data_IF_678521455917
#
_entry.id   IF_678521455917
#
_cell.length_a   1.000
_cell.length_b   1.000
_cell.length_c   1.000
_cell.angle_alpha   90.00
_cell.angle_beta   90.00
_cell.angle_gamma   90.00
#
_symmetry.space_group_name_H-M   'P 1'
#
loop_
_entity.id
_entity.type
_entity.pdbx_description
1 polymer ?
#
# COMPACT_ATOMS: atom_id res chain seq x y z
N UNK A 1 -1.31 -19.40 -13.66
CA UNK A 1 -0.31 -19.24 -12.49
C UNK A 1 -0.36 -17.99 -12.23
N UNK A 2 -0.90 -17.67 -10.83
CA UNK A 2 -0.89 -16.53 -10.47
C UNK A 2 0.33 -15.68 -10.42
N UNK A 3 1.29 -16.32 -9.64
CA UNK A 3 2.86 -15.68 -9.28
C UNK A 3 3.76 -16.13 -10.50
N UNK A 4 4.16 -15.08 -10.72
CA UNK A 4 5.28 -14.68 -12.03
C UNK A 4 6.96 -14.89 -11.21
N UNK A 5 7.29 -15.75 -12.19
CA UNK A 5 9.13 -15.95 -11.74
C UNK A 5 10.19 -15.32 -12.72
N UNK A 6 9.68 -14.14 -13.41
CA UNK A 6 10.85 -12.59 -13.98
C UNK A 6 10.63 -11.78 -13.43
N UNK A 7 11.98 -11.78 -12.95
CA UNK A 7 12.72 -10.22 -12.58
C UNK A 7 11.82 -9.52 -13.38
N UNK A 8 11.44 -7.92 -12.67
CA UNK A 8 11.07 -7.19 -13.50
C UNK A 8 11.86 -5.71 -13.42
N UNK A 9 13.15 -5.47 -12.48
CA UNK A 9 13.66 -5.19 -12.42
C UNK A 9 15.22 -5.26 -13.41
N UNK A 10 16.26 -4.31 -13.41
CA UNK A 10 17.66 -4.84 -13.26
C UNK A 10 18.25 -3.61 -12.57
N UNK A 11 19.36 -3.53 -12.18
CA UNK A 11 20.49 -2.86 -11.05
C UNK A 11 20.94 -1.32 -12.03
N UNK A 12 21.04 -2.11 -13.12
CA UNK A 12 22.05 -0.72 -14.31
C UNK A 12 20.50 0.11 -14.78
N UNK A 13 19.43 -0.12 -14.24
CA UNK A 13 18.40 1.13 -14.58
C UNK A 13 18.24 2.25 -13.80
N UNK A 14 18.91 1.97 -12.35
CA UNK A 14 18.84 3.04 -11.59
C UNK A 14 19.56 4.35 -11.29
N UNK A 15 21.14 4.19 -11.31
CA UNK A 15 21.75 5.14 -12.20
C UNK A 15 21.91 5.68 -12.89
N UNK A 16 21.46 5.91 -14.18
CA UNK A 16 20.31 7.13 -15.02
C UNK A 16 19.11 7.42 -14.59
N UNK A 17 18.14 6.98 -13.85
CA UNK A 17 17.30 7.68 -13.32
C UNK A 17 17.52 8.54 -11.59
N UNK A 18 18.52 7.84 -11.24
CA UNK A 18 18.97 8.55 -10.41
C UNK A 18 19.62 9.84 -10.48
N UNK A 19 20.56 9.95 -11.70
CA UNK A 19 20.89 11.27 -12.31
C UNK A 19 19.80 12.09 -12.78
N UNK A 20 18.85 11.52 -13.55
CA UNK A 20 17.90 12.40 -13.91
C UNK A 20 17.30 13.32 -12.45
N UNK A 21 16.61 12.54 -11.44
CA UNK A 21 15.85 12.87 -10.11
C UNK A 21 17.11 14.07 -9.96
N UNK A 22 18.31 13.79 -9.90
CA UNK A 22 19.29 14.84 -9.18
C UNK A 22 19.33 16.09 -10.07
N UNK A 23 18.83 16.37 -11.37
CA UNK A 23 19.12 16.98 -11.98
C UNK A 23 17.48 17.94 -11.84
N UNK A 24 16.60 17.33 -11.50
CA UNK A 24 15.45 17.95 -11.48
C UNK A 24 15.02 18.70 -9.80
N UNK A 25 16.01 17.61 -8.63
CA UNK A 25 16.41 18.65 -7.94
C UNK A 25 16.84 19.70 -7.57
N UNK A 26 18.23 19.87 -8.22
CA UNK A 26 18.88 21.15 -8.04
C UNK A 26 18.53 21.49 -8.84
N UNK A 27 17.45 21.80 -10.42
CA UNK A 27 16.43 22.74 -10.94
C UNK A 27 15.76 23.28 -9.80
N UNK A 28 14.70 22.78 -9.05
CA UNK A 28 13.84 22.99 -8.08
C UNK A 28 14.69 23.63 -6.72
N UNK A 29 15.85 23.62 -6.35
CA UNK A 29 16.36 23.77 -5.25
C UNK A 29 15.91 22.94 -3.90
N UNK A 30 16.32 21.23 -4.17
CA UNK A 30 16.21 20.38 -3.44
C UNK A 30 17.52 20.00 -3.02
N UNK A 31 17.53 19.61 -1.84
CA UNK A 31 18.69 18.99 -1.54
C UNK A 31 18.50 17.65 -0.73
N UNK A 32 17.60 16.92 -0.75
CA UNK A 32 17.25 15.64 -0.21
C UNK A 32 15.77 15.66 -1.08
N UNK A 33 15.80 14.13 -1.64
CA UNK A 33 14.12 13.89 -1.96
C UNK A 33 13.85 12.82 -1.61
N UNK A 34 12.40 12.33 -0.57
CA UNK A 34 12.26 11.15 -0.27
C UNK A 34 11.42 10.23 -1.26
N UNK A 35 11.69 9.09 -1.12
CA UNK A 35 10.78 7.94 -1.86
C UNK A 35 10.67 6.87 -1.51
N UNK A 36 9.47 7.26 -0.86
CA UNK A 36 8.65 6.03 -0.05
C UNK A 36 8.49 4.26 -1.12
N UNK A 37 7.80 3.09 -0.75
CA UNK A 37 7.51 2.11 -1.07
C UNK A 37 5.55 2.69 -1.21
N UNK A 38 5.07 3.60 -0.12
CA UNK A 38 4.03 3.70 0.03
C UNK A 38 3.65 4.28 -1.33
N UNK A 39 2.24 3.33 -1.50
CA UNK A 39 1.23 4.71 -2.09
C UNK A 39 0.29 5.78 -1.10
N UNK A 40 -0.83 6.51 -2.33
CA UNK A 40 -1.66 7.20 -1.53
C UNK A 40 -2.54 6.56 -0.42
N UNK A 41 -2.61 5.37 -0.20
CA UNK A 41 -3.03 4.53 0.42
C UNK A 41 -2.40 3.82 1.41
N UNK A 42 -1.43 3.69 2.34
CA UNK A 42 -0.51 3.43 2.21
C UNK A 42 -0.06 1.53 2.58
N UNK A 43 -0.39 1.21 1.08
CA UNK A 43 -0.12 0.12 1.01
C UNK A 43 0.63 -0.98 1.21
N UNK A 44 0.54 -2.27 1.63
CA UNK A 44 1.99 -2.80 1.47
C UNK A 44 2.28 -3.63 0.44
N UNK A 45 1.46 -3.71 -0.57
CA UNK A 45 1.39 -3.80 -2.14
C UNK A 45 1.04 -2.39 -2.57
N UNK A 46 1.73 -2.38 -3.81
CA UNK A 46 1.35 -1.13 -4.78
C UNK A 46 1.25 -1.61 -5.97
N UNK A 47 0.27 -0.59 -6.86
CA UNK A 47 0.13 -0.89 -7.90
C UNK A 47 1.35 -0.30 -8.88
N UNK A 48 1.30 -1.45 -10.27
CA UNK A 48 2.86 -0.94 -11.06
C UNK A 48 3.00 0.70 -11.29
N UNK A 49 1.65 1.73 -11.14
CA UNK A 49 2.04 2.98 -11.34
C UNK A 49 3.10 3.50 -9.98
N UNK A 50 2.40 3.21 -8.56
CA UNK A 50 3.30 3.47 -7.93
C UNK A 50 4.21 2.71 -7.72
N UNK A 51 4.67 2.12 -8.11
CA UNK A 51 6.71 1.37 -7.79
C UNK A 51 7.56 2.28 -8.32
N UNK A 52 7.56 3.13 -7.67
CA UNK A 52 8.45 4.04 -7.63
C UNK A 52 9.59 4.10 -7.22
N UNK A 53 9.73 3.45 -5.41
CA UNK A 53 11.03 2.97 -5.21
C UNK A 53 12.27 2.04 -5.84
N UNK A 54 10.93 1.11 -6.65
CA UNK A 54 11.35 -0.14 -7.48
C UNK A 54 12.03 0.19 -9.05
N UNK A 55 11.36 1.41 -9.53
CA UNK A 55 11.36 1.70 -10.85
C UNK A 55 12.71 2.90 -10.11
N UNK A 56 13.02 3.67 -9.61
CA UNK A 56 14.31 4.37 -9.11
C UNK A 56 15.07 3.10 -8.68
N UNK A 57 15.58 2.36 -7.89
CA UNK A 57 16.09 1.65 -7.47
C UNK A 57 16.45 0.15 -7.60
N UNK A 58 15.28 -0.14 -8.43
CA UNK A 58 15.48 -1.84 -8.53
C UNK A 58 14.87 -2.59 -7.65
N UNK A 59 14.74 -2.63 -6.12
CA UNK A 59 14.52 -2.94 -5.57
C UNK A 59 12.89 -3.01 -4.84
N UNK A 60 12.64 -4.38 -4.73
CA UNK A 60 11.21 -4.60 -4.66
C UNK A 60 10.83 -5.13 -3.95
N UNK A 61 11.45 -5.59 -2.24
CA UNK A 61 10.66 -5.37 -1.08
C UNK A 61 9.84 -4.76 -0.77
N UNK A 62 8.81 -5.87 0.16
CA UNK A 62 7.43 -5.00 0.72
C UNK A 62 7.74 -4.13 1.48
N UNK A 63 9.18 -3.67 2.34
CA UNK A 63 9.66 -2.47 2.97
C UNK A 63 10.63 -2.03 2.53
N UNK A 64 10.29 -0.59 2.48
CA UNK A 64 11.93 0.14 2.28
C UNK A 64 12.06 1.03 2.22
N UNK A 65 12.81 2.35 1.93
CA UNK A 65 12.49 3.92 1.19
C UNK A 65 13.72 4.08 0.49
N UNK A 66 13.82 5.46 -0.14
CA UNK A 66 15.25 5.63 -1.00
C UNK A 66 14.80 7.23 0.06
N UNK A 67 16.17 8.04 0.25
CA UNK A 67 16.21 8.94 0.54
C UNK A 67 17.68 9.68 -0.34
N UNK A 68 17.49 10.55 -1.86
CA UNK A 68 18.13 10.90 -2.75
C UNK A 68 18.73 11.95 -2.18
N UNK A 69 20.39 12.47 -2.24
CA UNK A 69 20.86 13.67 -1.91
C UNK A 69 21.49 13.78 -3.12
N UNK A 70 22.19 15.24 -3.43
CA UNK A 70 22.92 15.92 -4.65
C UNK A 70 23.83 14.66 -4.79
N UNK A 71 25.13 13.92 -4.33
CA UNK A 71 26.07 13.13 -4.57
C UNK A 71 25.86 11.68 -3.96
N UNK A 72 25.20 11.23 -3.00
CA UNK A 72 24.92 10.18 -2.58
C UNK A 72 23.49 9.46 -2.47
N UNK A 73 22.51 8.37 -2.16
CA UNK A 73 21.59 8.06 -2.06
C UNK A 73 21.40 6.82 -1.27
N UNK A 74 20.66 6.89 -0.14
CA UNK A 74 20.57 6.03 1.10
C UNK A 74 19.34 5.07 0.51
N UNK A 75 19.33 3.25 0.13
CA UNK A 75 17.97 2.60 0.03
C UNK A 75 18.35 2.01 1.77
N UNK A 76 16.68 2.12 1.95
CA UNK A 76 16.84 2.30 3.47
C UNK A 76 16.20 0.79 3.85
N UNK A 77 16.25 -0.62 4.08
CA UNK A 77 15.67 -1.93 4.32
C UNK A 77 15.88 -2.66 5.76
N UNK A 78 14.72 -3.05 5.88
CA UNK A 78 14.76 -4.04 7.57
C UNK A 78 15.79 -5.33 6.84
N UNK A 79 15.51 -6.45 8.47
CA UNK A 79 16.19 -7.19 8.02
C UNK A 79 16.16 -8.55 7.31
N UNK A 80 14.52 -8.79 6.80
CA UNK A 80 13.91 -9.87 5.86
C UNK A 80 14.93 -8.98 4.19
N UNK A 81 15.44 -8.01 4.34
CA UNK A 81 16.07 -7.34 2.77
C UNK A 81 17.33 -7.22 2.64
N UNK A 82 18.06 -7.59 4.03
CA UNK A 82 19.47 -7.54 3.60
C UNK A 82 20.50 -8.15 2.58
N UNK A 83 19.75 -9.29 2.42
CA UNK A 83 20.69 -10.06 0.70
C UNK A 83 19.35 -9.56 -0.32
N UNK A 84 18.50 -9.54 -0.77
CA UNK A 84 17.68 -9.13 -1.23
C UNK A 84 18.35 -7.53 -2.22
N UNK A 85 18.27 -6.60 -1.37
CA UNK A 85 19.11 -5.32 -1.28
C UNK A 85 20.15 -5.37 -2.34
N UNK A 86 21.27 -6.04 -1.78
CA UNK A 86 22.84 -6.46 -2.42
C UNK A 86 22.33 -7.07 -3.54
N UNK A 87 21.32 -8.14 -4.01
CA UNK A 87 21.07 -8.19 -5.31
C UNK A 87 20.41 -7.31 -6.25
N UNK A 88 19.41 -6.75 -5.83
CA UNK A 88 18.62 -5.63 -7.06
C UNK A 88 19.23 -4.56 -7.24
N UNK A 89 19.61 -3.49 -6.85
CA UNK A 89 20.12 -2.24 -6.35
C UNK A 89 21.64 -1.93 -7.05
N UNK A 90 21.91 -1.35 -7.62
CA UNK A 90 23.36 -0.80 -8.51
C UNK A 90 24.25 0.10 -7.24
N UNK A 91 25.52 -0.31 -7.10
CA UNK A 91 26.39 0.03 -6.13
C UNK A 91 26.43 2.05 -5.72
N UNK A 92 25.53 2.75 -7.29
CA UNK A 92 24.95 4.09 -6.81
C UNK A 92 24.12 4.19 -5.73
N UNK A 93 23.33 3.33 -5.39
CA UNK A 93 23.18 3.15 -3.46
C UNK A 93 23.57 2.59 -2.43
N UNK A 94 23.62 3.14 -1.42
CA UNK A 94 24.02 2.85 -0.09
C UNK A 94 22.85 1.83 0.55
N UNK A 95 22.84 0.92 0.89
CA UNK A 95 21.96 0.25 1.54
C UNK A 95 22.26 0.50 3.07
N UNK A 96 21.53 1.11 4.03
CA UNK A 96 21.22 1.39 5.33
C UNK A 96 20.09 0.56 6.48
N UNK A 97 20.81 0.42 6.91
CA UNK A 97 20.02 -0.78 8.24
C UNK A 97 18.79 -0.07 8.90
N UNK A 98 17.79 0.09 8.64
CA UNK A 98 16.51 0.30 9.23
C UNK A 98 16.03 -0.68 9.79
N UNK A 99 15.75 -0.64 11.06
CA UNK A 99 15.16 0.84 11.71
C UNK A 99 16.59 1.31 12.56
N UNK A 100 17.42 0.41 12.58
CA UNK A 100 18.67 0.76 13.49
C UNK A 100 19.28 1.87 12.87
N UNK A 101 19.25 2.55 11.86
CA UNK A 101 18.99 3.68 11.42
C UNK A 101 18.52 4.46 11.10
N UNK A 102 17.87 5.34 11.52
CA UNK A 102 16.49 6.69 11.30
C UNK A 102 16.81 7.78 10.39
N UNK A 103 15.65 7.77 9.66
CA UNK A 103 15.96 8.97 8.53
C UNK A 103 16.70 10.23 8.92
N UNK A 104 15.86 11.10 10.22
CA UNK A 104 16.49 11.87 10.85
C UNK A 104 17.95 12.59 11.62
N UNK A 105 18.59 11.32 12.16
CA UNK A 105 19.82 11.28 12.05
C UNK A 105 20.63 11.16 10.87
N UNK A 106 20.00 10.32 10.11
CA UNK A 106 21.02 10.19 9.20
C UNK A 106 20.99 11.25 8.12
N UNK A 107 20.32 12.09 8.00
CA UNK A 107 20.06 13.01 7.20
C UNK A 107 20.85 14.91 8.12
N UNK A 108 21.00 14.61 9.34
CA UNK A 108 21.48 15.10 9.79
C UNK A 108 23.31 15.52 10.10
N UNK A 109 23.39 14.40 10.11
CA UNK A 109 25.14 13.56 9.38
C UNK A 109 25.54 14.36 7.86
N UNK A 110 24.27 14.34 7.05
CA UNK A 110 25.12 14.85 5.93
C UNK A 110 24.84 15.68 5.10
N UNK A 111 23.46 16.60 5.70
CA UNK A 111 23.12 18.07 5.22
C UNK A 111 23.56 18.90 6.10
N UNK A 112 23.61 20.25 5.58
CA UNK A 112 23.97 21.22 6.02
C UNK A 112 23.06 22.03 7.07
N UNK A 113 23.31 22.86 7.14
CA UNK A 113 22.63 24.04 8.17
C UNK A 113 21.28 24.91 6.96
N UNK A 114 20.16 24.93 7.02
CA UNK A 114 19.10 25.04 6.18
C UNK A 114 18.64 24.54 4.81
N UNK A 115 18.95 23.68 4.68
CA UNK A 115 18.86 22.13 3.31
C UNK A 115 17.57 22.34 3.09
N UNK A 116 16.98 21.76 1.82
CA UNK A 116 15.83 21.66 1.90
C UNK A 116 15.21 20.13 1.59
N UNK A 117 14.32 19.37 1.98
CA UNK A 117 14.18 17.96 2.26
C UNK A 117 12.68 17.69 1.14
N UNK A 118 12.39 17.77 -0.60
CA UNK A 118 11.31 17.39 -0.43
C UNK A 118 10.65 16.31 -0.27
N UNK A 119 9.45 16.23 -0.71
CA UNK A 119 8.23 14.80 -0.62
C UNK A 119 7.74 15.32 -1.55
N UNK A 120 6.50 14.17 -1.59
CA UNK A 120 5.41 14.12 -2.30
C UNK A 120 4.34 13.99 -0.36
N UNK A 121 3.76 15.02 -0.78
CA UNK A 121 2.15 14.54 0.39
C UNK A 121 1.26 14.07 0.18
N UNK A 122 1.22 13.15 -1.02
CA UNK A 122 0.36 12.04 -1.06
C UNK A 122 0.91 10.55 -0.21
N UNK A 123 1.98 10.80 -0.74
CA UNK A 123 3.28 9.63 -0.34
C UNK A 123 3.16 9.23 1.21
N UNK A 124 3.34 9.89 2.07
CA UNK A 124 3.58 10.63 3.52
C UNK A 124 2.38 10.89 4.18
N UNK A 125 2.61 10.08 5.15
CA UNK A 125 1.93 10.50 6.83
C UNK A 125 2.05 11.65 7.54
N UNK A 126 1.22 12.56 8.13
CA UNK A 126 1.24 13.37 8.68
C UNK A 126 2.48 12.81 9.93
N UNK A 127 1.99 11.92 10.57
CA UNK A 127 2.79 11.24 11.48
C UNK A 127 4.30 11.14 10.93
N UNK A 128 4.86 11.07 9.78
CA UNK A 128 5.86 10.69 9.38
C UNK A 128 6.71 12.13 9.08
N UNK A 129 5.68 12.43 8.50
CA UNK A 129 6.45 14.24 8.34
C UNK A 129 6.76 14.80 9.72
N UNK A 130 6.04 14.97 10.23
CA UNK A 130 6.09 15.55 12.00
C UNK A 130 7.00 15.16 12.34
N UNK A 131 7.42 13.69 12.60
CA UNK A 131 8.64 13.13 12.86
C UNK A 131 9.79 13.57 12.70
N UNK A 132 9.69 13.53 11.20
CA UNK A 132 11.26 13.89 10.52
C UNK A 132 11.85 15.56 10.38
N UNK A 133 10.29 16.43 10.81
CA UNK A 133 10.37 17.58 10.95
C UNK A 133 11.32 18.35 12.19
N UNK A 134 10.69 17.27 13.29
CA UNK A 134 11.24 17.57 14.99
C UNK A 134 12.26 17.11 14.88
N UNK A 135 12.87 15.91 14.06
CA UNK A 135 14.15 15.53 14.02
C UNK A 135 14.86 16.54 13.52
N UNK A 136 14.82 16.65 12.62
CA UNK A 136 15.29 17.65 11.31
C UNK A 136 15.53 19.38 11.79
N UNK A 137 14.85 19.63 12.79
CA UNK A 137 14.96 21.26 13.44
C UNK A 137 16.05 21.44 14.15
N UNK A 138 16.91 20.66 14.86
CA UNK A 138 18.66 21.40 15.18
C UNK A 138 19.21 22.10 13.83
N UNK A 139 19.52 21.33 12.56
CA UNK A 139 19.62 22.29 11.80
C UNK A 139 19.09 23.26 10.86
N UNK A 140 17.74 23.24 11.20
CA UNK A 140 16.88 24.33 10.43
C UNK A 140 16.85 23.70 8.82
N UNK A 141 16.92 22.06 8.90
CA UNK A 141 16.50 21.57 7.42
C UNK A 141 15.12 21.81 7.20
N UNK A 142 14.87 22.19 6.35
CA UNK A 142 13.75 22.90 5.96
C UNK A 142 12.56 21.58 5.04
N UNK A 143 11.16 20.93 5.49
CA UNK A 143 10.92 19.87 4.40
C UNK A 143 9.69 20.75 3.45
N UNK A 144 9.88 21.00 2.26
CA UNK A 144 9.01 20.69 1.38
C UNK A 144 7.79 20.14 0.53
N UNK A 145 6.90 20.30 0.47
CA UNK A 145 5.91 19.24 -0.11
C UNK A 145 5.58 19.72 -1.77
N UNK A 146 5.83 18.79 -2.61
CA UNK A 146 5.83 19.02 -4.19
C UNK A 146 4.74 18.47 -5.08
N UNK A 147 4.78 18.29 -5.94
CA UNK A 147 4.38 16.99 -6.80
C UNK A 147 5.22 16.18 -7.02
N UNK A 148 5.03 14.90 -7.57
CA UNK A 148 6.10 13.91 -7.65
C UNK A 148 7.18 14.11 -8.39
N UNK A 149 8.36 14.36 -7.99
CA UNK A 149 9.84 14.50 -9.24
C UNK A 149 9.89 13.22 -10.23
N UNK A 150 9.76 11.99 -9.68
CA UNK A 150 9.90 10.22 -10.48
C UNK A 150 8.94 10.72 -11.51
N UNK A 151 7.47 11.25 -11.25
CA UNK A 151 6.60 10.85 -12.57
C UNK A 151 7.10 11.72 -13.94
N UNK A 152 7.96 13.23 -13.41
CA UNK A 152 8.40 13.78 -14.33
C UNK A 152 9.19 12.93 -15.22
N UNK A 153 9.94 12.43 -14.97
CA UNK A 153 10.99 11.28 -15.07
C UNK A 153 10.78 9.65 -15.80
N UNK A 154 9.63 9.57 -15.45
CA UNK A 154 9.40 8.21 -15.92
C UNK A 154 8.18 8.19 -17.34
N UNK A 155 8.74 8.22 -18.45
CA UNK A 155 8.21 8.52 -19.58
C UNK A 155 7.17 7.21 -19.59
N UNK A 156 7.31 6.05 -19.40
CA UNK A 156 6.31 4.73 -19.40
C UNK A 156 6.04 4.24 -18.51
N UNK A 157 5.70 5.12 -17.49
CA UNK A 157 4.78 4.68 -16.12
C UNK A 157 3.46 4.40 -16.66
N UNK A 158 3.41 2.84 -15.85
CA UNK A 158 1.78 2.13 -15.91
C UNK A 158 0.68 3.43 -15.86
N UNK A 159 -0.36 3.17 -16.10
CA UNK A 159 -1.56 4.27 -16.25
C UNK A 159 -1.96 3.43 -14.11
N UNK A 160 -3.04 4.10 -13.75
CA UNK A 160 -3.55 4.07 -12.32
C UNK A 160 -4.35 2.56 -12.77
N UNK A 161 -4.04 1.81 -11.75
CA UNK A 161 -5.10 0.59 -11.44
C UNK A 161 -6.99 0.93 -12.08
N UNK A 162 -7.52 0.27 -12.58
CA UNK A 162 -8.53 0.36 -13.15
C UNK A 162 -9.21 -1.19 -12.96
N UNK A 163 -8.84 -1.78 -12.02
CA UNK A 163 -9.77 -2.73 -11.57
C UNK A 163 -10.93 -2.70 -11.83
N UNK A 164 -12.34 -3.53 -12.00
CA UNK A 164 -13.85 -3.13 -11.64
C UNK A 164 -14.00 -3.54 -10.64
N UNK A 165 -14.80 -2.98 -10.17
CA UNK A 165 -15.41 -2.86 -8.47
C UNK A 165 -16.78 -4.12 -8.52
N UNK A 166 -16.20 -4.97 -7.79
CA UNK A 166 -17.65 -5.95 -7.77
C UNK A 166 -18.62 -5.85 -6.22
N UNK A 167 -20.00 -6.28 -6.45
CA UNK A 167 -20.33 -6.71 -4.92
C UNK A 167 -20.03 -7.93 -4.05
N UNK A 168 -19.56 -7.39 -2.97
CA UNK A 168 -19.29 -8.42 -1.99
C UNK A 168 -20.60 -9.23 -1.08
N UNK A 169 -20.90 -10.31 -1.31
CA UNK A 169 -22.38 -10.56 -0.87
C UNK A 169 -22.92 -10.51 0.95
N UNK A 170 -23.78 -10.19 0.91
CA UNK A 170 -24.79 -9.70 2.33
C UNK A 170 -24.14 -11.37 3.29
N UNK A 171 -24.19 -12.27 2.91
CA UNK A 171 -24.69 -13.60 3.46
C UNK A 171 -22.95 -13.73 3.97
N UNK A 172 -22.12 -12.82 3.09
CA UNK A 172 -20.82 -13.64 3.68
C UNK A 172 -20.05 -12.09 4.13
N UNK A 173 -20.76 -11.15 4.50
CA UNK A 173 -20.57 -10.03 5.04
C UNK A 173 -21.09 -9.79 6.71
N UNK A 174 -22.21 -10.87 6.92
CA UNK A 174 -22.98 -10.72 8.13
C UNK A 174 -23.49 -9.21 8.47
N UNK A 175 -23.07 -8.27 8.00
CA UNK A 175 -24.03 -7.15 8.14
C UNK A 175 -24.17 -6.50 6.65
N UNK A 176 -25.30 -5.51 6.54
CA UNK A 176 -25.60 -4.53 5.40
C UNK A 176 -24.61 -3.75 5.14
N UNK A 177 -24.02 -2.89 3.94
CA UNK A 177 -23.54 -1.99 4.07
C UNK A 177 -24.02 -0.85 4.49
N UNK A 178 -25.33 -0.61 4.57
CA UNK A 178 -25.93 0.62 5.57
C UNK A 178 -26.41 0.50 7.12
N UNK A 179 -26.22 -0.57 7.86
CA UNK A 179 -25.97 -1.26 8.81
C UNK A 179 -24.03 -0.98 8.81
N UNK A 180 -23.35 -1.07 8.72
CA UNK A 180 -22.04 -0.43 9.30
C UNK A 180 -21.81 1.07 8.82
N UNK A 181 -22.71 1.62 7.76
CA UNK A 181 -22.40 2.96 7.73
C UNK A 181 -22.83 4.02 8.85
N UNK A 182 -24.25 3.40 9.46
CA UNK A 182 -25.13 3.32 10.59
C UNK A 182 -24.04 3.59 11.62
N UNK A 183 -23.47 2.31 11.88
CA UNK A 183 -22.59 2.27 13.11
C UNK A 183 -21.45 2.88 13.45
N UNK A 184 -20.51 3.15 11.97
CA UNK A 184 -19.57 4.46 11.98
C UNK A 184 -20.11 5.90 12.35
N UNK A 185 -21.28 6.36 11.33
CA UNK A 185 -22.06 7.66 12.01
C UNK A 185 -22.29 7.68 13.45
N UNK A 186 -22.67 6.48 14.07
CA UNK A 186 -22.89 6.56 15.67
C UNK A 186 -21.40 6.46 16.43
N UNK A 187 -20.31 6.31 15.88
CA UNK A 187 -19.01 6.90 16.23
C UNK A 187 -18.99 7.95 16.15
N UNK A 188 -18.58 8.27 15.11
CA UNK A 188 -18.94 10.08 14.96
C UNK A 188 -19.35 10.90 15.92
N UNK A 189 -20.91 10.38 16.18
CA UNK A 189 -21.62 11.27 16.68
C UNK A 189 -21.04 11.46 18.32
N UNK A 190 -20.78 10.45 18.48
CA UNK A 190 -19.95 10.13 19.76
C UNK A 190 -18.98 10.84 20.39
N UNK A 191 -18.06 11.29 19.41
CA UNK A 191 -16.80 11.69 19.28
C UNK A 191 -16.94 13.39 19.13
N UNK A 192 -18.42 13.52 18.28
CA UNK A 192 -18.80 14.82 17.73
C UNK A 192 -17.74 15.19 16.78
N UNK A 193 -17.62 14.50 15.96
CA UNK A 193 -17.23 14.72 14.85
C UNK A 193 -17.92 14.75 13.50
N UNK A 194 -18.11 15.61 12.70
CA UNK A 194 -18.88 15.59 11.85
C UNK A 194 -18.53 14.68 10.32
N UNK A 195 -17.72 14.02 10.39
CA UNK A 195 -16.92 13.55 9.30
C UNK A 195 -15.98 12.62 9.57
N UNK A 196 -15.68 11.64 8.51
CA UNK A 196 -13.98 11.12 8.83
C UNK A 196 -13.67 10.98 7.10
N UNK A 197 -12.17 11.01 6.87
CA UNK A 197 -11.62 10.46 5.61
C UNK A 197 -10.98 9.06 5.85
N UNK A 198 -11.94 8.25 4.85
CA UNK A 198 -11.18 6.86 4.80
C UNK A 198 -10.38 6.74 4.05
N UNK A 199 -9.05 6.60 3.85
CA UNK A 199 -7.79 6.45 3.31
C UNK A 199 -7.57 5.15 2.64
N UNK A 200 -8.00 4.24 3.33
CA UNK A 200 -7.57 3.09 3.28
C UNK A 200 -8.70 1.82 2.44
N UNK A 201 -8.33 1.58 1.21
CA UNK A 201 -9.24 0.56 0.40
C UNK A 201 -9.85 -0.23 1.11
N UNK A 202 -9.20 -1.08 1.97
CA UNK A 202 -9.57 -2.69 2.36
C UNK A 202 -11.22 -1.66 3.06
N UNK A 203 -10.73 -0.34 4.47
CA UNK A 203 -11.72 0.04 5.17
C UNK A 203 -13.31 0.32 4.21
N UNK A 204 -12.85 0.89 2.83
CA UNK A 204 -13.63 1.24 2.00
C UNK A 204 -14.84 0.56 1.63
N UNK A 205 -13.99 -1.11 1.28
CA UNK A 205 -13.91 -2.11 0.77
C UNK A 205 -14.87 -2.91 2.17
N UNK A 206 -14.99 -2.72 2.88
CA UNK A 206 -15.51 -3.32 4.15
C UNK A 206 -16.90 -2.64 4.24
N UNK A 207 -16.81 -1.29 4.37
CA UNK A 207 -18.13 0.05 4.87
C UNK A 207 -18.69 -0.53 3.94
N UNK A 208 -18.81 -1.14 2.45
CA UNK A 208 -19.75 -0.98 1.38
C UNK A 208 -20.12 -2.36 0.52
N UNK A 209 -19.54 -3.26 1.34
CA UNK A 209 -19.76 -4.68 0.83
C UNK A 209 -19.26 -4.91 -0.37
N UNK A 210 -18.01 -4.27 -0.80
CA UNK A 210 -17.49 -3.82 -2.16
C UNK A 210 -16.08 -5.01 -2.24
N UNK A 211 -15.35 -5.30 -3.15
CA UNK A 211 -13.88 -5.92 -3.39
C UNK A 211 -13.52 -5.26 -4.51
N UNK A 212 -12.12 -5.42 -5.29
CA UNK A 212 -11.91 -4.89 -6.22
C UNK A 212 -10.58 -5.88 -6.97
N UNK A 213 -9.83 -5.48 -7.94
CA UNK A 213 -8.69 -6.22 -8.21
C UNK A 213 -7.59 -5.04 -8.62
N UNK A 214 -7.72 -3.80 -7.89
CA UNK A 214 -6.24 -3.04 -8.13
C UNK A 214 -4.86 -3.20 -7.86
N UNK A 215 -5.12 -3.80 -6.76
CA UNK A 215 -3.72 -4.29 -6.14
C UNK A 215 -3.65 -6.08 -6.28
N UNK A 216 -2.45 -6.67 -6.88
CA UNK A 216 -2.20 -8.35 -6.97
C UNK A 216 -2.59 -8.45 -5.36
N UNK A 217 -3.66 -9.92 -5.14
CA UNK A 217 -3.25 -10.47 -4.08
C UNK A 217 -4.38 -10.03 -3.21
N UNK A 218 -4.59 -8.56 -3.43
CA UNK A 218 -5.44 -7.60 -2.41
C UNK A 218 -7.10 -7.34 -2.90
N UNK A 219 -7.40 -7.96 -2.82
CA UNK A 219 -9.09 -7.91 -3.64
C UNK A 219 -9.69 -6.53 -3.30
N UNK A 220 -8.74 -5.40 -3.57
CA UNK A 220 -9.61 -4.49 -3.11
C UNK A 220 -9.51 -3.37 -4.52
N UNK A 221 -10.35 -2.57 -3.96
CA UNK A 221 -10.60 -1.55 -5.30
C UNK A 221 -10.15 0.17 -4.67
N UNK A 222 -8.88 0.91 -5.29
CA UNK A 222 -8.33 1.96 -4.65
C UNK A 222 -8.80 3.18 -4.57
N UNK A 223 -9.16 3.98 -3.63
CA UNK A 223 -10.26 4.97 -3.94
C UNK A 223 -9.97 5.62 -2.12
N UNK A 224 -10.91 6.70 -2.17
CA UNK A 224 -11.27 7.56 -0.87
C UNK A 224 -12.32 7.72 -0.49
N UNK A 225 -12.59 8.07 0.66
CA UNK A 225 -14.05 8.32 0.75
C UNK A 225 -14.42 9.29 2.02
N UNK A 226 -14.95 9.94 2.28
CA UNK A 226 -15.81 10.61 3.13
C UNK A 226 -17.03 10.29 3.25
N UNK A 227 -17.13 10.09 4.92
CA UNK A 227 -18.04 9.29 6.20
C UNK A 227 -18.69 10.77 6.89
N UNK A 228 -19.91 11.33 6.59
CA UNK A 228 -20.34 11.98 7.34
C UNK A 228 -20.87 11.79 8.75
N UNK A 229 -21.11 11.74 9.91
CA UNK A 229 -22.44 11.75 11.24
C UNK A 229 -23.65 10.98 10.85
N UNK A 230 -23.96 11.52 9.67
CA UNK A 230 -25.34 10.69 9.21
C UNK A 230 -25.29 9.32 8.28
N UNK A 231 -23.87 8.70 8.42
CA UNK A 231 -23.91 7.55 7.31
C UNK A 231 -23.84 8.02 6.06
N UNK A 232 -24.04 9.04 5.28
CA UNK A 232 -23.55 9.40 4.51
C UNK A 232 -22.02 9.07 3.71
N UNK A 233 -22.29 9.18 2.42
CA UNK A 233 -20.44 8.30 1.64
C UNK A 233 -20.57 9.34 0.75
N UNK A 234 -19.28 10.36 0.16
CA UNK A 234 -18.84 10.70 -0.90
C UNK A 234 -17.30 9.65 -1.42
N UNK A 235 -17.38 8.87 -1.69
CA UNK A 235 -16.10 8.42 -2.62
C UNK A 235 -15.72 8.70 -3.54
N UNK A 236 -14.87 8.90 -3.70
CA UNK A 236 -13.91 9.20 -4.57
C UNK A 236 -12.73 7.94 -5.22
N UNK A 237 -13.83 7.61 -6.59
CA UNK A 237 -12.89 6.43 -7.24
C UNK A 237 -13.28 7.11 -8.71
N UNK A 238 -12.05 6.00 -9.64
CA UNK A 238 -12.38 6.33 -10.91
C UNK A 238 -13.74 5.52 -11.63
N UNK A 239 -14.76 6.49 -12.09
CA UNK A 239 -16.21 5.77 -12.49
C UNK A 239 -16.00 4.64 -13.23
N UNK A 240 -14.91 4.82 -14.34
CA UNK A 240 -14.80 2.90 -15.06
C UNK A 240 -14.96 2.00 -14.01
N UNK A 241 -14.24 1.93 -12.94
CA UNK A 241 -14.26 0.93 -12.09
C UNK A 241 -15.99 0.96 -11.37
N UNK A 242 -16.86 1.47 -11.37
CA UNK A 242 -17.77 1.22 -10.95
C UNK A 242 -19.17 1.62 -11.57
N UNK A 243 -18.81 0.51 -13.02
CA UNK A 243 -20.41 0.70 -14.16
C UNK A 243 -21.44 -0.17 -13.84
N UNK A 244 -20.83 -1.28 -12.67
CA UNK A 244 -21.66 -2.25 -12.77
C UNK A 244 -22.28 -2.59 -11.24
N UNK A 245 -22.17 -1.04 -10.44
CA UNK A 245 -22.58 -0.41 -9.56
C UNK A 245 -23.40 -0.06 -8.50
N UNK A 246 -24.45 0.63 -9.35
CA UNK A 246 -25.86 1.50 -9.25
C UNK A 246 -26.46 0.58 -9.07
N UNK A 247 -27.07 -0.65 -8.16
CA UNK A 247 -27.60 -1.27 -7.87
C UNK A 247 -27.33 -2.28 -6.30
N UNK A 248 -26.10 -1.87 -6.16
CA UNK A 248 -25.63 -2.46 -5.02
C UNK A 248 -25.38 -1.17 -4.22
N UNK A 249 -24.87 0.08 -4.45
CA UNK A 249 -24.40 0.81 -4.04
C UNK A 249 -26.00 1.55 -3.29
N UNK A 250 -25.78 2.20 -2.21
CA UNK A 250 -27.16 2.78 -1.65
C UNK A 250 -27.04 4.20 -2.10
N UNK A 251 -27.93 4.54 -2.17
CA UNK A 251 -28.67 6.10 -2.94
C UNK A 251 -27.69 7.54 -2.27
N UNK A 252 -27.50 6.87 -0.64
CA UNK A 252 -26.45 7.64 0.48
C UNK A 252 -25.29 7.62 0.01
N UNK A 253 -24.84 6.86 -1.12
CA UNK A 253 -23.60 6.94 -1.53
C UNK A 253 -23.07 7.75 -3.07
N UNK A 254 -22.43 9.15 -2.82
CA UNK A 254 -22.27 9.74 -3.64
C UNK A 254 -20.84 9.06 -4.39
N UNK A 255 -21.14 8.69 -5.70
CA UNK A 255 -19.59 8.46 -6.55
C UNK A 255 -19.13 9.56 -7.22
N UNK A 256 -17.87 9.96 -6.33
CA UNK A 256 -17.65 11.23 -7.69
C UNK A 256 -16.51 10.45 -7.83
N UNK A 257 -15.29 11.49 -8.98
CA UNK A 257 -13.63 11.71 -9.37
C UNK A 257 -13.13 11.51 -8.70
N UNK A 258 -11.80 10.25 -9.02
CA UNK A 258 -10.61 10.89 -7.58
C UNK A 258 -10.18 12.02 -7.20
N UNK A 259 -10.06 13.56 -8.51
CA UNK A 259 -9.63 14.45 -8.64
C UNK A 259 -10.64 15.36 -7.35
N UNK A 260 -11.36 15.04 -7.35
CA UNK A 260 -12.68 15.87 -6.44
C UNK A 260 -12.26 15.91 -4.96
N UNK A 261 -11.92 14.80 -4.43
CA UNK A 261 -11.42 14.60 -2.98
C UNK A 261 -10.63 16.35 -2.36
N UNK A 262 -9.87 17.19 -2.97
CA UNK A 262 -9.20 17.71 -2.36
C UNK A 262 -10.20 19.01 -2.38
N UNK A 263 -11.39 18.93 -3.32
CA UNK A 263 -12.13 20.09 -3.14
C UNK A 263 -12.84 19.77 -2.60
N UNK A 264 -13.41 18.48 -2.10
CA UNK A 264 -14.84 18.19 -0.91
C UNK A 264 -13.99 17.99 0.41
N UNK A 265 -12.82 18.01 0.18
CA UNK A 265 -12.67 18.39 2.26
C UNK A 265 -12.57 20.14 2.32
N UNK A 266 -12.07 20.84 1.54
CA UNK A 266 -12.52 22.88 1.77
C UNK A 266 -13.81 22.61 2.07
N UNK A 267 -14.33 21.99 1.61
CA UNK A 267 -15.81 22.52 2.05
C UNK A 267 -16.48 21.89 3.17
N UNK A 268 -15.79 21.33 4.07
CA UNK A 268 -16.08 20.64 5.44
C UNK A 268 -16.42 21.56 6.40
N UNK A 269 -17.44 21.11 7.48
CA UNK A 269 -17.33 22.17 8.74
C UNK A 269 -16.79 21.85 9.85
N UNK A 270 -16.25 20.38 9.82
CA UNK A 270 -15.33 19.96 10.97
C UNK A 270 -16.19 19.86 12.42
N UNK A 271 -15.65 19.04 13.33
CA UNK A 271 -14.44 18.61 13.07
C UNK A 271 -14.06 17.08 12.12
N UNK A 272 -13.35 16.86 11.64
CA UNK A 272 -12.84 16.16 10.66
C UNK A 272 -11.88 14.97 11.28
N UNK A 273 -12.31 13.48 11.07
CA UNK A 273 -11.52 12.81 12.05
C UNK A 273 -10.60 12.43 10.68
N UNK A 274 -9.02 12.33 11.07
CA UNK A 274 -8.42 11.86 9.94
C UNK A 274 -7.50 10.96 10.91
N UNK A 275 -6.86 9.84 10.74
CA UNK A 275 -6.21 8.84 11.06
C UNK A 275 -4.91 9.57 10.55
N UNK A 276 -3.74 9.99 11.66
CA UNK A 276 -2.26 10.64 11.20
C UNK A 276 -1.08 9.77 10.95
N UNK A 277 -1.64 8.21 11.32
CA UNK A 277 -0.52 6.82 10.90
C UNK A 277 -1.09 6.79 9.23
N UNK A 278 -2.20 6.71 8.80
CA UNK A 278 -2.32 6.01 7.25
C UNK A 278 -2.75 6.93 6.52
N UNK A 279 -3.43 8.58 6.75
CA UNK A 279 -3.60 9.53 5.73
C UNK A 279 -2.64 10.10 5.36
N UNK A 280 -2.46 10.54 3.80
CA UNK A 280 -1.95 10.88 3.21
C UNK A 280 -1.51 12.64 3.62
N UNK A 281 -0.58 13.04 4.31
CA UNK A 281 -0.39 14.17 4.52
C UNK A 281 -1.25 15.16 3.69
N UNK A 282 -1.53 15.30 2.90
CA UNK A 282 -2.22 16.31 1.85
C UNK A 282 -3.75 16.44 2.39
N UNK A 283 -4.12 15.30 3.02
CA UNK A 283 -5.65 15.01 3.46
C UNK A 283 -5.64 16.28 4.59
N UNK A 284 -4.41 15.92 5.63
CA UNK A 284 -3.99 17.33 7.09
C UNK A 284 -3.73 18.77 6.39
N UNK A 285 -3.48 19.03 5.69
CA UNK A 285 -2.58 19.78 4.83
C UNK A 285 -3.63 20.82 4.31
N UNK A 286 -4.46 19.74 3.33
CA UNK A 286 -5.91 20.73 3.00
C UNK A 286 -6.57 21.12 3.86
N UNK A 287 -7.39 20.27 4.63
CA UNK A 287 -8.15 20.47 5.68
C UNK A 287 -7.76 22.14 6.77
N UNK A 288 -6.08 22.53 7.40
CA UNK A 288 -5.17 23.31 7.82
C UNK A 288 -5.30 24.42 7.21
N UNK A 289 -5.03 24.10 5.71
CA UNK A 289 -5.09 25.28 4.62
C UNK A 289 -6.39 26.14 4.82
N UNK A 290 -7.18 25.39 4.93
CA UNK A 290 -8.71 25.93 4.54
C UNK A 290 -9.30 25.76 6.42
N UNK A 291 -8.69 26.20 7.40
CA UNK A 291 -9.28 26.59 8.40
C UNK A 291 -10.01 25.45 9.04
N UNK A 292 -10.25 24.34 8.45
CA UNK A 292 -11.22 23.00 8.88
C UNK A 292 -10.62 22.34 10.21
N UNK A 293 -11.69 22.65 11.11
CA UNK A 293 -11.04 21.62 12.63
C UNK A 293 -10.55 20.40 12.36
N UNK A 294 -9.59 19.82 12.69
CA UNK A 294 -9.43 18.73 12.35
C UNK A 294 -9.46 17.79 14.02
N UNK A 295 -10.00 16.37 14.20
CA UNK A 295 -9.85 15.81 14.71
C UNK A 295 -8.60 14.38 14.21
N UNK A 296 -7.65 14.26 15.43
CA UNK A 296 -6.82 13.43 14.80
C UNK A 296 -7.53 12.09 15.93
N UNK A 297 -7.69 10.76 15.19
CA UNK A 297 -8.00 9.73 15.41
C UNK A 297 -7.70 8.24 14.34
N UNK A 298 -7.95 7.56 14.79
CA UNK A 298 -7.39 6.11 14.09
C UNK A 298 -8.79 5.52 13.18
N UNK A 299 -8.56 5.55 11.98
CA UNK A 299 -9.64 4.83 11.00
C UNK A 299 -10.56 4.87 11.73
N UNK A 300 -12.03 5.09 11.64
CA UNK A 300 -13.03 3.84 12.44
C UNK A 300 -13.71 3.06 11.75
N UNK A 301 -13.74 2.64 11.09
CA UNK A 301 -13.80 1.40 10.38
C UNK A 301 -12.70 0.22 11.00
N UNK A 302 -11.60 0.34 11.49
CA UNK A 302 -10.03 -0.51 11.72
C UNK A 302 -11.03 -1.33 12.96
N UNK A 303 -11.35 -0.76 14.09
CA UNK A 303 -11.89 -1.45 14.52
C UNK A 303 -13.20 -2.31 14.44
N UNK A 304 -14.34 -1.71 14.07
CA UNK A 304 -15.21 -2.70 13.71
C UNK A 304 -14.75 -3.93 12.84
N UNK A 305 -14.06 -3.42 11.48
CA UNK A 305 -13.58 -4.94 10.93
C UNK A 305 -12.97 -5.80 11.52
N UNK A 306 -12.25 -5.26 12.25
CA UNK A 306 -11.02 -6.78 13.05
C UNK A 306 -12.24 -7.39 13.86
N UNK A 307 -13.20 -7.29 14.40
CA UNK A 307 -14.35 -7.99 15.45
C UNK A 307 -14.99 -8.78 14.00
N UNK A 308 -14.98 -10.14 13.60
CA UNK A 308 -15.14 -10.71 12.49
C UNK A 308 -16.79 -11.27 13.51
N UNK A 309 -17.89 -10.98 12.76
CA UNK A 309 -19.29 -11.13 12.48
C UNK A 309 -19.17 -12.97 12.48
N UNK A 310 -20.20 -13.19 13.24
CA UNK A 310 -20.18 -15.06 13.22
C UNK A 310 -20.36 -15.32 11.11
N UNK A 311 -21.18 -14.95 10.76
CA UNK A 311 -21.00 -15.09 8.83
C UNK A 311 -19.47 -14.77 8.26
N UNK A 312 -18.86 -13.87 9.30
CA UNK A 312 -17.11 -13.82 8.02
C UNK A 312 -16.18 -14.93 8.79
N UNK A 313 -16.98 -15.67 10.08
CA UNK A 313 -15.82 -16.61 10.75
C UNK A 313 -16.50 -17.83 10.30
N UNK A 314 -17.90 -17.71 9.95
CA UNK A 314 -17.89 -19.15 9.22
C UNK A 314 -17.71 -19.56 7.43
N UNK A 315 -17.63 -17.98 6.76
CA UNK A 315 -17.23 -18.22 5.96
C UNK A 315 -15.37 -18.22 6.00
N UNK A 316 -14.16 -17.73 6.35
CA UNK A 316 -13.30 -17.77 6.69
C UNK A 316 -13.13 -19.16 7.35
N UNK A 317 -14.09 -19.78 8.25
CA UNK A 317 -13.61 -21.76 8.33
C UNK A 317 -13.72 -22.34 7.30
N UNK A 318 -14.86 -22.22 6.20
CA UNK A 318 -15.10 -22.95 4.78
C UNK A 318 -14.03 -22.54 3.86
N UNK A 319 -13.50 -21.41 3.72
CA UNK A 319 -12.47 -21.37 2.90
C UNK A 319 -10.91 -22.00 3.71
N UNK A 320 -10.78 -21.91 5.17
CA UNK A 320 -9.74 -22.79 5.18
C UNK A 320 -9.76 -23.99 5.08
N UNK A 321 -11.18 -25.08 5.59
CA UNK A 321 -11.19 -26.17 5.32
C UNK A 321 -10.95 -26.92 4.13
N UNK A 322 -11.28 -25.64 3.35
CA UNK A 322 -10.73 -25.97 1.54
C UNK A 322 -9.51 -25.76 1.14
N UNK A 323 -8.93 -24.95 2.03
CA UNK A 323 -7.75 -24.57 1.61
C UNK A 323 -6.35 -26.39 2.38
N UNK A 324 -7.25 -26.10 3.61
CA UNK A 324 -6.43 -27.61 4.44
C UNK A 324 -6.41 -28.74 3.60
N UNK A 325 -7.77 -29.05 2.66
CA UNK A 325 -7.81 -30.41 1.52
C UNK A 325 -6.81 -30.17 0.72
N UNK A 326 -7.00 -28.88 -0.19
CA UNK A 326 -5.74 -28.63 -0.66
C UNK A 326 -4.14 -28.72 -0.53
N UNK A 327 -4.15 -28.55 0.36
CA UNK A 327 -2.56 -28.48 1.47
C UNK A 327 -2.18 -29.61 1.42
N UNK A 328 -3.17 -30.94 2.00
CA UNK A 328 -3.48 -32.15 2.34
C UNK A 328 -2.79 -32.92 0.51
N UNK A 329 -3.68 -32.52 -0.71
CA UNK A 329 -3.08 -33.49 -1.81
C UNK A 329 -1.79 -32.49 -2.31
N UNK A 330 -1.52 -31.16 -2.41
CA UNK A 330 -0.53 -30.99 -2.31
C UNK A 330 1.02 -31.68 -1.18
N UNK A 331 0.65 -31.68 -0.32
CA UNK A 331 1.87 -32.17 0.53
C UNK A 331 1.68 -33.97 0.54
N UNK A 332 1.00 -34.66 0.02
CA UNK A 332 0.85 -36.33 -0.56
C UNK A 332 1.74 -36.15 -1.81
N UNK A 333 1.40 -34.98 -2.78
CA UNK A 333 2.32 -35.37 -4.02
C UNK A 333 3.97 -34.39 -3.44
N UNK A 334 4.27 -34.26 -2.97
CA UNK A 334 5.27 -33.20 -2.21
C UNK A 334 6.45 -34.84 -1.44
N UNK A 335 5.57 -35.48 -1.07
CA UNK A 335 6.43 -36.76 -0.33
C UNK A 335 6.95 -37.22 -1.68
N UNK A 336 5.93 -37.85 -2.48
CA UNK A 336 6.24 -38.82 -3.99
C UNK A 336 7.08 -37.95 -4.62
N UNK A 337 7.23 -36.44 -4.54
CA UNK A 337 8.08 -35.84 -5.49
C UNK A 337 9.50 -35.72 -4.92
N UNK A 338 9.60 -35.63 -3.34
CA UNK A 338 10.86 -36.05 -2.86
C UNK A 338 11.14 -37.14 -2.77
N UNK A 339 10.81 -37.96 -2.74
CA UNK A 339 10.84 -39.36 -3.27
C UNK A 339 11.55 -39.65 -4.26
N UNK A 340 10.90 -38.84 -5.50
CA UNK A 340 11.45 -39.35 -7.07
C UNK A 340 13.03 -38.53 -7.24
N UNK A 341 13.00 -37.19 -6.14
CA UNK A 341 14.22 -36.29 -6.12
C UNK A 341 15.68 -37.46 -5.90
N UNK A 342 15.11 -38.40 -4.71
CA UNK A 342 16.23 -39.15 -4.04
C UNK A 342 16.97 -39.91 -5.25
N UNK A 343 15.85 -40.46 -6.23
CA UNK A 343 16.20 -41.34 -7.32
C UNK A 343 16.62 -40.74 -8.50
N UNK A 344 17.35 -39.27 -8.35
CA UNK A 344 17.69 -38.32 -9.09
C UNK A 344 16.95 -37.70 -10.04
N UNK A 345 15.21 -37.71 -9.79
CA UNK A 345 14.36 -36.62 -10.60
C UNK A 345 14.44 -35.12 -10.01
N UNK A 346 14.56 -34.25 -11.26
CA UNK A 346 14.62 -32.49 -10.80
C UNK A 346 13.89 -32.61 -10.50
N UNK A 347 13.31 -31.87 -9.68
CA UNK A 347 12.04 -30.84 -9.03
C UNK A 347 12.63 -29.36 -8.28
N UNK A 348 11.77 -28.22 -9.03
CA UNK A 348 12.45 -27.03 -8.93
C UNK A 348 11.45 -26.33 -7.66
N UNK A 349 12.02 -24.78 -7.03
CA UNK A 349 11.05 -24.77 -6.03
C UNK A 349 9.49 -23.95 -6.69
N UNK A 350 10.14 -23.56 -8.28
CA UNK A 350 8.99 -23.17 -9.17
C UNK A 350 8.25 -24.31 -9.59
N UNK A 351 8.49 -25.39 -9.27
CA UNK A 351 7.43 -26.94 -9.78
C UNK A 351 6.47 -26.91 -8.59
N UNK A 352 7.28 -26.75 -7.18
CA UNK A 352 6.33 -26.48 -5.99
C UNK A 352 5.54 -25.72 -5.67
N UNK A 353 5.52 -24.40 -6.40
CA UNK A 353 4.75 -23.18 -6.35
C UNK A 353 3.71 -23.67 -6.91
N UNK A 354 4.12 -24.03 -8.49
CA UNK A 354 3.04 -24.45 -9.72
C UNK A 354 1.99 -25.41 -9.09
N UNK A 355 2.15 -26.79 -8.31
CA UNK A 355 1.84 -27.83 -8.04
C UNK A 355 0.50 -27.40 -6.89
N UNK A 356 1.35 -26.03 -5.57
CA UNK A 356 0.41 -25.98 -4.87
C UNK A 356 -0.85 -24.94 -5.12
N UNK A 357 -0.32 -24.31 -6.38
CA UNK A 357 -1.55 -23.37 -6.75
C UNK A 357 -2.17 -24.17 -7.68
N UNK A 358 -2.10 -25.14 -8.78
CA UNK A 358 -2.94 -26.51 -8.67
C UNK A 358 -3.60 -27.28 -7.97
N UNK A 359 -3.26 -27.40 -7.05
CA UNK A 359 -4.14 -27.86 -5.72
C UNK A 359 -5.48 -27.03 -5.20
N UNK A 360 -4.85 -26.51 -5.05
CA UNK A 360 -5.44 -24.99 -5.09
C UNK A 360 -6.56 -24.37 -5.82
N UNK A 361 -6.37 -24.56 -7.15
CA UNK A 361 -6.68 -24.41 -8.12
C UNK A 361 -8.61 -25.23 -8.57
N UNK A 362 -7.94 -26.75 -7.91
CA UNK A 362 -8.89 -27.78 -8.00
C UNK A 362 -9.99 -27.47 -7.15
N UNK A 363 -9.84 -27.01 -6.32
CA UNK A 363 -10.93 -26.39 -5.26
C UNK A 363 -12.50 -25.96 -6.11
N UNK A 364 -11.84 -25.28 -7.22
CA UNK A 364 -13.27 -24.25 -8.21
C UNK A 364 -13.13 -23.02 -7.62
N UNK A 365 -13.29 -22.88 -5.88
CA UNK A 365 -13.48 -21.19 -5.44
C UNK A 365 -12.23 -20.36 -5.51
N UNK A 366 -11.26 -20.81 -5.55
CA UNK A 366 -9.64 -19.88 -5.73
C UNK A 366 -9.71 -18.46 -6.63
N UNK A 367 -9.99 -17.29 -6.04
CA UNK A 367 -10.10 -15.97 -6.48
C UNK A 367 -9.07 -16.00 -7.22
N UNK A 368 -7.62 -15.65 -6.15
CA UNK A 368 -6.07 -15.70 -6.34
C UNK A 368 -5.73 -16.16 -5.40
N UNK A 369 -3.98 -16.19 -5.34
CA UNK A 369 -3.58 -16.10 -4.28
C UNK A 369 -3.45 -14.84 -3.44
N UNK A 370 -3.10 -15.22 -2.06
CA UNK A 370 -3.28 -13.68 -0.99
C UNK A 370 -1.64 -13.52 -0.84
N UNK A 371 -0.53 -13.98 -1.08
CA UNK A 371 0.97 -13.26 -1.50
C UNK A 371 1.26 -14.38 -2.25
N UNK A 372 2.86 -14.00 -2.86
CA UNK A 372 3.53 -14.69 -3.80
C UNK A 372 4.27 -16.39 -2.93
N UNK A 373 4.14 -17.32 -3.51
CA UNK A 373 4.05 -18.23 -2.98
C UNK A 373 5.99 -18.48 -2.71
N UNK A 374 5.97 -18.78 -1.49
CA UNK A 374 7.54 -18.46 -0.67
C UNK A 374 7.73 -20.44 -0.80
N UNK A 375 8.91 -20.63 -1.62
CA UNK A 375 9.38 -21.84 -1.76
C UNK A 375 10.91 -21.95 -1.93
N UNK A 376 11.70 -22.04 -0.77
CA UNK A 376 13.13 -22.26 -0.70
C UNK A 376 13.62 -23.42 -0.14
N UNK A 377 14.65 -23.97 -0.86
CA UNK A 377 15.45 -25.04 -0.72
C UNK A 377 16.44 -24.57 -0.09
N UNK A 378 17.47 -25.35 0.24
CA UNK A 378 18.65 -25.45 1.40
C UNK A 378 19.13 -23.59 1.78
N UNK A 379 19.92 -22.85 1.18
CA UNK A 379 20.22 -21.95 1.47
C UNK A 379 19.44 -20.74 1.30
N UNK A 380 18.05 -20.84 0.44
CA UNK A 380 17.07 -20.08 -0.17
C UNK A 380 16.21 -20.04 1.23
N UNK A 381 16.00 -21.31 1.74
CA UNK A 381 15.15 -21.57 2.69
C UNK A 381 15.33 -20.81 3.97
N UNK A 382 16.76 -19.62 3.96
CA UNK A 382 17.07 -19.13 5.29
C UNK A 382 16.54 -17.84 4.78
N UNK A 383 16.51 -17.22 3.57
CA UNK A 383 15.86 -16.08 3.07
C UNK A 383 14.22 -15.94 3.47
N UNK A 384 13.60 -15.21 4.60
CA UNK A 384 12.42 -14.85 4.68
C UNK A 384 11.50 -14.79 3.57
N UNK A 385 12.10 -13.85 2.63
CA UNK A 385 10.82 -13.47 1.71
C UNK A 385 11.98 -13.66 0.29
N UNK A 386 11.97 -14.71 -0.11
CA UNK A 386 12.90 -15.36 -0.86
C UNK A 386 12.22 -15.12 -2.45
#
# INVERSE_FOLDING_TARGET
>A
MFQSFTSATRPEQGPPRLADLRALMQAEGFDAWLVPRADAHQGEYVAPHDDRLAWLTGFTGSAGFCIVLADQAGIFVDGRYTVQVKAQVAAAFTSVNWPATKPGPWLLERLGEGAVLGFDPWLHTAQEIETLEAALSPKGIALRATDNLLDRIWPDQPAPPAGPVTAYPQELAGDSAADKRARIAAILAEDGQSAAVLTLPDSIAWLLNIRGSDIQRTPIAQGFAIVDETGGVRLFMDPAKLSDMAAHLDPDVSCLPPDGLLAALATLSGPVRVDRATAPYIVSRTLTDEGIKMAWGADPCALPKATKSDAEIAATTQAHLRDGAAMCEFLCWLDSATAAAAEGARITEIDVVKKLEAARKATGELRDISFDTIAGSGPHGAIVHY
#
